data_IF_089987968809
#
_entry.id   IF_089987968809
#
_cell.length_a   1.000
_cell.length_b   1.000
_cell.length_c   1.000
_cell.angle_alpha   90.00
_cell.angle_beta   90.00
_cell.angle_gamma   90.00
#
_symmetry.space_group_name_H-M   'P 1'
#
loop_
_entity.id
_entity.type
_entity.pdbx_description
1 polymer ?
#
# COMPACT_ATOMS: atom_id res chain seq x y z
N UNK A 1 6.52 2.56 21.34
CA UNK A 1 6.72 3.04 19.91
C UNK A 1 5.01 3.45 19.80
N UNK A 2 4.78 4.76 19.51
CA UNK A 2 3.30 5.42 19.66
C UNK A 2 2.94 4.92 17.69
N UNK A 3 2.38 4.47 17.11
CA UNK A 3 2.01 4.12 15.99
C UNK A 3 1.32 6.14 15.82
N UNK A 4 2.02 6.78 14.74
CA UNK A 4 1.62 7.80 14.41
C UNK A 4 0.55 8.01 12.91
N UNK A 5 -0.61 7.71 13.33
CA UNK A 5 -1.89 7.49 12.47
C UNK A 5 -2.02 8.58 11.54
N UNK A 6 -2.18 8.71 10.23
CA UNK A 6 -1.99 10.30 9.54
C UNK A 6 -2.60 9.74 8.47
N UNK A 7 -3.19 8.45 8.09
CA UNK A 7 -3.80 8.00 6.58
C UNK A 7 -4.54 7.11 6.36
N UNK A 8 -6.03 7.20 5.75
CA UNK A 8 -6.65 6.32 5.27
C UNK A 8 -6.10 5.49 3.99
N UNK A 9 -6.11 3.95 3.90
CA UNK A 9 -5.94 3.75 2.46
C UNK A 9 -7.33 2.77 2.23
N UNK A 10 -7.36 2.57 0.58
CA UNK A 10 -7.41 1.35 0.25
C UNK A 10 -7.21 0.63 -0.76
N UNK A 11 -7.00 -1.01 -0.29
CA UNK A 11 -6.64 -1.98 -1.02
C UNK A 11 -7.17 -2.18 -1.79
N UNK A 12 -6.85 -2.78 -3.12
CA UNK A 12 -7.22 -3.57 -4.37
C UNK A 12 -6.37 -4.49 -4.22
N UNK A 13 -7.46 -5.85 -4.23
CA UNK A 13 -7.04 -7.14 -4.61
C UNK A 13 -6.88 -7.89 -5.88
N UNK A 14 -6.48 -8.03 -6.35
CA UNK A 14 -6.84 -8.58 -7.86
C UNK A 14 -6.93 -10.79 -7.69
N UNK A 15 -7.95 -11.15 -7.69
CA UNK A 15 -8.13 -12.67 -8.13
C UNK A 15 -8.25 -13.02 -9.15
N UNK A 16 -7.14 -13.84 -9.51
CA UNK A 16 -6.42 -14.30 -10.81
C UNK A 16 -7.77 -15.24 -11.09
N UNK A 17 -7.80 -16.16 -10.22
CA UNK A 17 -9.60 -17.23 -10.96
C UNK A 17 -10.40 -16.67 -11.17
N UNK A 18 -11.04 -15.99 -10.41
CA UNK A 18 -12.16 -15.36 -10.46
C UNK A 18 -12.12 -14.04 -11.93
N UNK A 19 -10.98 -13.64 -11.99
CA UNK A 19 -10.88 -12.05 -12.70
C UNK A 19 -11.36 -11.06 -12.15
N UNK A 20 -11.83 -10.96 -11.10
CA UNK A 20 -12.21 -10.07 -10.12
C UNK A 20 -11.41 -9.28 -8.51
N UNK A 21 -11.76 -7.90 -8.73
CA UNK A 21 -11.50 -6.91 -7.78
C UNK A 21 -11.58 -6.88 -6.25
N UNK A 22 -11.62 -7.43 -5.45
CA UNK A 22 -11.95 -6.71 -4.19
C UNK A 22 -11.21 -5.92 -3.77
N UNK A 23 -12.08 -4.98 -2.46
CA UNK A 23 -11.63 -3.71 -2.11
C UNK A 23 -11.72 -3.74 -0.41
N UNK A 24 -10.47 -3.51 0.28
CA UNK A 24 -10.67 -3.10 1.47
C UNK A 24 -10.01 -1.80 1.97
N UNK A 25 -11.00 -0.72 2.92
CA UNK A 25 -10.56 0.30 3.54
C UNK A 25 -10.10 0.21 5.07
N UNK A 26 -9.19 0.32 4.60
CA UNK A 26 -8.36 0.35 6.34
C UNK A 26 -8.12 2.11 6.50
N UNK A 27 -8.89 2.29 8.34
CA UNK A 27 -8.85 3.44 8.34
C UNK A 27 -7.67 3.74 9.30
N UNK A 28 -6.69 4.88 9.57
CA UNK A 28 -5.61 5.77 10.57
C UNK A 28 -4.60 4.30 10.80
N UNK A 29 -3.77 4.81 9.63
CA UNK A 29 -3.05 3.58 9.09
C UNK A 29 -1.94 4.94 9.32
N UNK A 30 -0.47 4.62 9.81
CA UNK A 30 1.31 5.36 9.08
C UNK A 30 1.10 5.29 7.78
N UNK A 31 1.06 6.45 7.51
CA UNK A 31 1.46 6.40 6.06
C UNK A 31 2.84 7.06 5.53
N UNK A 32 4.15 6.50 5.29
CA UNK A 32 5.33 7.33 5.61
C UNK A 32 6.16 6.45 3.92
N UNK A 33 6.08 7.84 2.75
CA UNK A 33 6.45 7.73 1.86
C UNK A 33 8.48 8.45 1.73
N UNK A 34 8.84 7.70 1.64
CA UNK A 34 10.19 8.58 1.41
C UNK A 34 11.02 8.41 0.04
N UNK A 35 11.66 9.31 -0.32
CA UNK A 35 12.02 9.65 -1.76
C UNK A 35 13.75 9.25 -1.62
N UNK A 36 13.88 8.26 -2.00
CA UNK A 36 16.04 7.68 -1.85
C UNK A 36 16.49 8.22 -2.98
N UNK A 37 17.57 8.87 -3.30
CA UNK A 37 18.05 9.07 -3.92
C UNK A 37 19.66 8.94 -4.10
N UNK A 38 20.25 7.97 -5.16
CA UNK A 38 21.89 7.71 -5.13
C UNK A 38 21.93 7.93 -6.42
N UNK A 39 23.28 9.38 -6.09
CA UNK A 39 24.18 9.34 -7.33
C UNK A 39 25.22 8.09 -7.56
N UNK A 40 25.25 8.22 -8.70
CA UNK A 40 26.80 7.18 -9.16
C UNK A 40 27.60 8.07 -10.27
N UNK A 41 28.34 7.33 -10.63
CA UNK A 41 28.95 7.81 -12.21
C UNK A 41 28.09 7.60 -13.31
N UNK A 42 27.11 6.65 -13.41
CA UNK A 42 25.80 6.76 -14.26
C UNK A 42 24.65 7.26 -14.19
N UNK A 43 24.87 8.23 -13.40
CA UNK A 43 23.88 9.39 -13.50
C UNK A 43 23.35 9.26 -11.80
N UNK A 44 21.75 9.91 -11.61
CA UNK A 44 20.69 10.09 -10.14
C UNK A 44 19.85 8.59 -10.53
N UNK A 45 19.79 8.10 -9.62
CA UNK A 45 18.92 6.83 -9.82
C UNK A 45 17.85 7.57 -8.42
N UNK A 46 16.93 7.33 -8.90
CA UNK A 46 15.88 7.89 -7.92
C UNK A 46 14.67 6.75 -7.46
N UNK A 47 14.16 6.84 -6.36
CA UNK A 47 13.56 5.73 -5.99
C UNK A 47 12.23 6.15 -5.14
N UNK A 48 11.25 5.61 -4.93
CA UNK A 48 10.19 6.09 -4.04
C UNK A 48 9.59 4.63 -3.36
N UNK A 49 9.54 4.94 -2.26
CA UNK A 49 8.73 3.20 -1.50
C UNK A 49 8.40 4.10 -0.16
N UNK A 50 7.41 3.57 0.03
CA UNK A 50 6.11 4.09 1.05
C UNK A 50 6.02 2.80 1.92
N UNK A 51 6.81 2.64 3.55
CA UNK A 51 5.90 2.18 4.05
C UNK A 51 4.53 2.74 4.95
N UNK A 52 4.03 1.76 4.85
CA UNK A 52 2.58 2.00 5.31
C UNK A 52 2.50 0.59 6.67
N UNK A 53 2.00 1.15 7.82
CA UNK A 53 1.81 0.11 8.94
C UNK A 53 0.35 0.41 9.42
N UNK A 54 -0.01 -0.79 9.74
CA UNK A 54 -1.56 -0.96 9.74
C UNK A 54 -1.88 -1.98 10.95
N UNK A 55 -2.43 -1.76 12.12
CA UNK A 55 -2.79 -2.62 12.87
C UNK A 55 -3.46 -4.06 12.38
N UNK A 56 -3.07 -4.91 12.98
CA UNK A 56 -3.58 -6.21 12.86
C UNK A 56 -4.77 -6.52 12.86
N UNK A 57 -5.70 -6.97 12.00
CA UNK A 57 -6.96 -7.25 11.87
C UNK A 57 -7.49 -8.24 10.75
N UNK A 58 -9.16 -8.34 10.73
CA UNK A 58 -9.41 -9.28 9.89
C UNK A 58 -9.93 -8.69 8.52
N UNK A 59 -8.50 -8.67 7.45
CA UNK A 59 -8.52 -7.98 6.09
C UNK A 59 -7.00 -9.15 5.68
N UNK A 60 -6.55 -9.11 4.42
CA UNK A 60 -5.85 -9.64 3.88
C UNK A 60 -5.40 -8.98 3.18
N UNK A 61 -3.79 -8.86 3.08
CA UNK A 61 -2.84 -7.54 2.01
C UNK A 61 -1.43 -8.69 1.14
N UNK A 62 -1.11 -8.59 -0.34
CA UNK A 62 -0.71 -9.58 -0.36
C UNK A 62 0.33 -9.02 -1.63
N UNK A 63 1.78 -9.37 -1.77
CA UNK A 63 2.02 -8.69 -2.82
C UNK A 63 1.40 -8.65 -4.31
N UNK A 64 1.52 -7.61 -4.80
CA UNK A 64 0.62 -7.59 -6.44
C UNK A 64 -0.14 -6.03 -5.91
N UNK A 65 -1.24 -6.41 -4.78
CA UNK A 65 -2.18 -5.37 -4.48
C UNK A 65 -1.64 -4.14 -4.87
N UNK A 66 -3.41 -3.41 -4.84
CA UNK A 66 -2.66 -1.95 -5.13
C UNK A 66 -3.35 -1.33 -4.19
N UNK A 67 -2.38 -0.22 -3.41
CA UNK A 67 -3.33 0.76 -2.65
C UNK A 67 -3.23 1.93 -3.05
N UNK A 68 -3.92 2.89 -2.77
CA UNK A 68 -4.51 4.15 -2.62
C UNK A 68 -4.60 4.75 -1.83
N UNK A 69 -4.32 6.07 -1.38
CA UNK A 69 -4.38 6.90 0.08
C UNK A 69 -5.72 7.28 -0.17
N UNK A 70 -6.67 7.09 0.57
CA UNK A 70 -7.53 7.66 1.45
C UNK A 70 -8.94 6.50 1.45
N UNK A 71 -9.81 7.09 1.80
CA UNK A 71 -11.00 5.69 2.14
C UNK A 71 -11.80 5.67 0.53
N UNK A 72 -11.79 5.31 -0.57
CA UNK A 72 -12.37 5.18 -1.77
C UNK A 72 -13.28 4.15 -1.80
N UNK A 73 -14.48 4.85 -2.04
CA UNK A 73 -15.83 4.25 -2.06
C UNK A 73 -15.57 3.73 -3.59
N UNK A 74 -15.14 3.34 -4.40
CA UNK A 74 -15.38 2.88 -6.06
C UNK A 74 -14.86 1.33 -5.79
N UNK A 75 -15.47 0.90 -6.62
CA UNK A 75 -14.96 -0.55 -7.23
C UNK A 75 -14.48 -0.41 -8.58
N UNK A 76 -13.83 -1.43 -8.62
CA UNK A 76 -13.05 -1.69 -9.99
C UNK A 76 -13.04 -2.58 -10.51
N UNK A 77 -13.57 -2.59 -12.21
CA UNK A 77 -13.49 -3.94 -12.90
C UNK A 77 -12.13 -3.98 -13.37
N UNK A 78 -11.24 -3.18 -13.79
CA UNK A 78 -9.94 -2.84 -14.30
C UNK A 78 -9.19 -2.08 -13.68
N UNK A 79 -7.42 -1.95 -13.87
CA UNK A 79 -6.80 -1.39 -13.13
C UNK A 79 -6.79 0.20 -13.67
N UNK A 80 -7.34 0.19 -14.79
CA UNK A 80 -7.86 1.54 -15.30
C UNK A 80 -8.43 2.41 -14.84
N UNK A 81 -9.38 2.09 -14.37
CA UNK A 81 -10.74 2.71 -13.17
C UNK A 81 -10.21 3.50 -12.24
N UNK A 82 -8.55 3.11 -11.59
CA UNK A 82 -7.68 4.09 -11.24
C UNK A 82 -6.69 5.34 -11.33
N UNK A 83 -6.68 5.60 -12.92
CA UNK A 83 -5.99 6.41 -13.47
C UNK A 83 -6.10 7.85 -12.52
N UNK A 84 -7.16 8.38 -12.35
CA UNK A 84 -6.94 9.60 -11.12
C UNK A 84 -6.34 9.18 -10.08
N UNK A 85 -5.50 8.27 -9.67
CA UNK A 85 -5.28 8.16 -8.39
C UNK A 85 -3.46 7.64 -8.12
N UNK A 86 -2.92 8.10 -7.80
CA UNK A 86 -1.51 7.69 -6.99
C UNK A 86 -2.03 6.14 -6.61
N UNK A 87 -1.73 5.48 -7.74
CA UNK A 87 -1.47 3.90 -7.31
C UNK A 87 -0.22 3.59 -6.82
N UNK A 88 0.06 2.84 -5.93
CA UNK A 88 1.18 1.97 -5.20
C UNK A 88 1.10 0.48 -5.35
N UNK A 89 1.86 0.00 -5.72
CA UNK A 89 2.12 -1.73 -5.63
C UNK A 89 2.81 -2.43 -4.16
N UNK A 90 2.08 -3.21 -3.84
CA UNK A 90 2.75 -3.85 -2.31
C UNK A 90 3.64 -4.67 -2.90
N UNK A 91 5.35 -4.26 -2.49
CA UNK A 91 6.04 -5.58 -3.15
C UNK A 91 6.97 -6.37 -1.58
N UNK A 92 6.38 -6.10 -0.42
CA UNK A 92 7.04 -6.92 0.67
C UNK A 92 5.77 -6.50 2.01
N UNK A 93 5.62 -7.54 2.65
CA UNK A 93 4.71 -7.29 3.74
C UNK A 93 5.67 -8.18 4.70
N UNK A 94 5.36 -7.50 5.79
CA UNK A 94 5.78 -8.29 7.57
C UNK A 94 5.04 -7.75 8.69
N UNK A 95 4.61 -8.70 8.90
CA UNK A 95 4.14 -8.64 10.49
C UNK A 95 4.60 -8.91 11.74
N UNK A 96 4.24 -7.67 12.51
CA UNK A 96 5.32 -7.36 13.54
C UNK A 96 4.33 -7.65 14.88
N UNK A 97 4.33 -9.07 15.94
CA UNK A 97 3.74 -9.66 16.41
C UNK A 97 3.48 -8.83 18.52
N UNK A 98 5.12 -8.27 18.26
CA UNK A 98 4.91 -7.43 19.33
C UNK A 98 3.86 -6.48 19.48
N UNK A 99 4.05 -5.28 18.13
CA UNK A 99 3.28 -4.34 18.31
C UNK A 99 2.34 -3.91 17.81
N UNK A 100 1.84 -5.88 17.22
CA UNK A 100 -0.01 -6.19 16.67
C UNK A 100 -0.09 -5.50 15.89
N UNK A 101 0.54 -5.59 14.52
CA UNK A 101 0.93 -4.78 13.32
C UNK A 101 1.04 -5.34 12.53
N UNK A 102 1.34 -4.75 11.22
CA UNK A 102 1.62 -5.30 9.42
C UNK A 102 2.36 -4.07 8.83
N UNK A 103 3.26 -3.92 8.45
CA UNK A 103 4.27 -3.56 7.66
C UNK A 103 4.24 -3.88 6.50
N UNK A 104 3.30 -2.95 5.30
CA UNK A 104 3.20 -2.82 3.84
C UNK A 104 4.21 -2.22 3.10
N UNK A 105 5.04 -2.79 2.69
CA UNK A 105 5.56 -2.14 1.38
C UNK A 105 5.46 -1.79 0.13
N UNK A 106 5.81 -0.33 -0.26
CA UNK A 106 4.94 -0.44 -1.91
C UNK A 106 5.58 0.64 -2.34
N UNK A 107 5.54 0.28 -3.83
CA UNK A 107 6.50 0.91 -4.90
C UNK A 107 5.21 1.82 -5.94
#
# INVERSE_FOLDING_TARGET
>A
MVLIRNADITIYHFDQKTQTYTRTNLYGVNWNSKRNATVSDKGVNVAYTTMIVADNGDYKVTTGDKIVKGNINLDITKLSDLKDYTVLTVVGIQENNIMQSINIECK
#
